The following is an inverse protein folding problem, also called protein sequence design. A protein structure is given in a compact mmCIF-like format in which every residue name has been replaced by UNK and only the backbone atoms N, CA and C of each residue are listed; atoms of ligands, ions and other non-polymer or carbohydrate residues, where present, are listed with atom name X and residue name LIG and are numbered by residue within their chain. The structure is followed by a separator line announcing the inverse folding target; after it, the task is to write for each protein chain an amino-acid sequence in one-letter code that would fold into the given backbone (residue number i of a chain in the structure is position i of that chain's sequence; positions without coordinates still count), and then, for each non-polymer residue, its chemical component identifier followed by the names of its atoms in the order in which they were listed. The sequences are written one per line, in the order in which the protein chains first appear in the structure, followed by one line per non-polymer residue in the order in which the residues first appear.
data_IF_626528990953
#
_entry.id   IF_626528990953
#
_cell.length_a   1.000
_cell.length_b   1.000
_cell.length_c   1.000
_cell.angle_alpha   90.00
_cell.angle_beta   90.00
_cell.angle_gamma   90.00
#
_symmetry.space_group_name_H-M   'P 1'
#
loop_
_entity.id
_entity.type
_entity.pdbx_description
1 polymer ?
#
# COMPACT_ATOMS: atom_id res chain seq x y z
N UNK A 1 -37.90 -51.57 -4.63
CA UNK A 1 -39.02 -51.26 -4.67
C UNK A 1 -39.55 -50.14 -3.74
N UNK A 2 -39.94 -49.00 -3.63
CA UNK A 2 -39.83 -48.17 -4.83
C UNK A 2 -39.43 -46.82 -4.41
N UNK A 3 -39.05 -46.15 -5.45
CA UNK A 3 -38.56 -44.14 -5.11
C UNK A 3 -40.01 -43.57 -4.81
N UNK A 4 -39.77 -42.70 -3.95
CA UNK A 4 -40.58 -41.93 -3.73
C UNK A 4 -40.33 -40.33 -3.99
N UNK A 5 -41.01 -39.88 -5.44
CA UNK A 5 -40.56 -38.62 -5.69
C UNK A 5 -41.67 -38.02 -5.49
N UNK A 6 -41.37 -36.67 -4.77
CA UNK A 6 -42.50 -35.40 -4.67
C UNK A 6 -42.22 -34.55 -5.90
N UNK A 7 -42.98 -34.37 -7.01
CA UNK A 7 -43.16 -33.51 -8.15
C UNK A 7 -44.05 -32.43 -7.11
N UNK A 8 -43.05 -31.02 -7.75
CA UNK A 8 -43.82 -29.78 -7.54
C UNK A 8 -44.46 -29.32 -8.67
N UNK A 9 -45.49 -28.84 -8.63
CA UNK A 9 -46.91 -28.39 -9.78
C UNK A 9 -46.14 -27.09 -9.86
N UNK A 10 -46.39 -27.12 -11.59
CA UNK A 10 -46.57 -25.92 -12.16
C UNK A 10 -47.40 -25.40 -12.04
N UNK A 11 -48.16 -23.62 -12.41
CA UNK A 11 -48.95 -22.92 -11.78
C UNK A 11 -49.03 -22.08 -13.40
N UNK A 12 -49.37 -22.65 -14.37
CA UNK A 12 -49.50 -21.59 -15.61
C UNK A 12 -50.32 -20.81 -15.24
N UNK A 13 -50.45 -19.33 -15.38
CA UNK A 13 -51.59 -18.64 -15.61
C UNK A 13 -51.54 -18.05 -17.16
N UNK A 14 -52.34 -18.37 -18.21
CA UNK A 14 -52.25 -18.23 -19.06
C UNK A 14 -53.56 -16.45 -19.41
N UNK A 15 -52.67 -15.26 -19.83
CA UNK A 15 -54.23 -14.30 -20.24
C UNK A 15 -53.76 -13.73 -21.04
N UNK A 16 -54.74 -14.10 -22.07
CA UNK A 16 -54.63 -13.05 -23.68
C UNK A 16 -54.93 -11.49 -23.65
N UNK A 17 -54.61 -11.56 -24.72
CA UNK A 17 -53.95 -9.75 -25.25
C UNK A 17 -53.60 -9.79 -26.47
N UNK A 18 -54.24 -9.00 -27.33
CA UNK A 18 -53.98 -9.06 -28.67
C UNK A 18 -52.86 -8.45 -28.64
N UNK A 19 -52.31 -8.09 -30.44
CA UNK A 19 -50.83 -7.69 -31.06
C UNK A 19 -51.30 -6.42 -31.08
N UNK A 20 -50.06 -5.63 -31.49
CA UNK A 20 -49.11 -4.54 -32.25
C UNK A 20 -48.23 -4.37 -31.89
N UNK A 21 -47.18 -4.42 -33.53
CA UNK A 21 -45.71 -4.00 -33.41
C UNK A 21 -45.58 -2.77 -33.22
N UNK A 22 -45.18 -2.12 -32.21
CA UNK A 22 -44.72 -1.13 -32.60
C UNK A 22 -43.28 -0.66 -32.37
N UNK A 23 -42.79 -1.08 -33.33
CA UNK A 23 -41.11 -0.29 -33.71
C UNK A 23 -40.90 0.87 -32.94
N UNK A 24 -40.57 1.02 -31.62
CA UNK A 24 -39.59 2.08 -30.77
C UNK A 24 -38.65 1.69 -31.26
N UNK A 25 -37.89 2.60 -32.66
CA UNK A 25 -36.56 3.34 -32.58
C UNK A 25 -36.51 4.16 -31.20
N UNK A 26 -35.81 3.35 -30.38
CA UNK A 26 -34.78 4.09 -29.43
C UNK A 26 -33.48 5.03 -29.92
N UNK A 27 -33.75 6.24 -30.60
CA UNK A 27 -32.74 7.34 -30.55
C UNK A 27 -32.00 6.99 -29.01
N UNK A 28 -30.92 5.97 -29.23
CA UNK A 28 -29.53 6.06 -28.18
C UNK A 28 -29.38 7.75 -28.41
N UNK A 29 -29.78 8.51 -27.13
CA UNK A 29 -28.90 9.61 -26.82
C UNK A 29 -27.20 9.05 -26.69
N UNK A 30 -26.18 9.28 -27.58
CA UNK A 30 -25.26 9.23 -27.07
C UNK A 30 -24.93 10.71 -26.43
N UNK A 31 -24.77 10.21 -25.60
CA UNK A 31 -24.44 11.43 -24.52
C UNK A 31 -22.69 11.61 -25.26
N UNK A 32 -23.15 13.14 -25.48
CA UNK A 32 -21.79 13.96 -25.94
C UNK A 32 -20.76 13.82 -24.87
N UNK A 33 -18.89 14.00 -25.18
CA UNK A 33 -18.20 13.82 -24.12
C UNK A 33 -18.48 15.37 -23.48
N UNK A 34 -18.84 15.05 -22.03
CA UNK A 34 -18.66 16.32 -21.08
C UNK A 34 -17.62 17.10 -21.51
N UNK A 35 -17.64 18.43 -21.75
CA UNK A 35 -16.56 18.96 -21.27
C UNK A 35 -15.79 19.52 -19.78
N UNK A 36 -14.79 19.01 -19.47
CA UNK A 36 -14.35 19.77 -18.44
C UNK A 36 -14.47 18.74 -16.85
N UNK A 37 -13.98 18.00 -16.65
CA UNK A 37 -13.49 17.95 -15.54
C UNK A 37 -11.96 17.98 -15.91
N UNK A 38 -11.39 19.09 -15.65
CA UNK A 38 -9.77 19.35 -15.73
C UNK A 38 -9.80 18.52 -14.19
N UNK A 39 -8.89 17.84 -14.19
CA UNK A 39 -8.68 17.15 -12.76
C UNK A 39 -8.39 18.11 -11.68
N UNK A 40 -9.11 17.72 -10.66
CA UNK A 40 -8.68 18.12 -9.24
C UNK A 40 -7.97 17.43 -8.56
N UNK A 41 -6.75 17.85 -8.89
CA UNK A 41 -5.33 17.57 -8.49
C UNK A 41 -5.25 18.22 -6.96
N UNK A 42 -4.72 17.82 -6.19
CA UNK A 42 -4.86 18.26 -4.45
C UNK A 42 -4.98 19.49 -4.09
N UNK A 43 -5.60 19.85 -3.46
CA UNK A 43 -6.18 21.31 -3.33
C UNK A 43 -5.08 21.60 -2.09
N UNK A 44 -5.21 23.23 -2.46
CA UNK A 44 -3.60 23.84 -1.47
C UNK A 44 -3.28 24.09 -0.25
N UNK A 45 -4.81 22.94 0.31
CA UNK A 45 -4.45 22.66 2.01
C UNK A 45 -4.10 21.57 2.41
N UNK A 46 -3.81 20.68 1.08
CA UNK A 46 -3.20 19.46 0.93
C UNK A 46 -1.29 19.50 1.11
N UNK A 47 -0.92 20.92 0.69
CA UNK A 47 0.43 21.20 1.07
C UNK A 47 0.54 21.70 2.19
N UNK A 48 2.35 21.48 3.18
CA UNK A 48 2.53 22.41 4.14
C UNK A 48 3.93 22.74 3.78
N UNK A 49 4.14 23.71 4.33
CA UNK A 49 5.53 24.43 5.20
C UNK A 49 6.28 22.98 5.63
N UNK A 50 7.29 22.83 5.58
CA UNK A 50 7.68 21.81 6.34
C UNK A 50 8.58 22.49 7.93
N UNK A 51 8.36 23.68 7.57
CA UNK A 51 9.40 24.33 8.85
C UNK A 51 7.95 24.70 10.22
N UNK A 52 6.54 24.53 9.25
CA UNK A 52 4.90 24.74 10.26
C UNK A 52 4.92 23.71 10.83
N UNK A 53 5.49 22.49 10.25
CA UNK A 53 4.96 21.05 10.91
C UNK A 53 5.82 20.76 12.51
N UNK A 54 5.27 20.80 13.85
CA UNK A 54 6.15 20.42 14.87
C UNK A 54 6.80 19.03 14.59
N UNK A 55 8.28 19.42 15.32
CA UNK A 55 9.09 18.09 15.71
C UNK A 55 8.47 16.90 16.22
N UNK A 56 8.78 15.78 16.03
CA UNK A 56 7.65 14.96 16.94
C UNK A 56 9.07 14.47 17.48
N UNK A 57 8.73 15.65 18.94
CA UNK A 57 9.42 15.13 19.94
C UNK A 57 8.32 13.88 21.34
N UNK A 58 9.44 12.17 20.67
CA UNK A 58 9.05 11.27 21.52
C UNK A 58 10.18 10.34 21.26
N UNK A 59 10.01 9.10 22.30
CA UNK A 59 10.96 8.76 22.78
C UNK A 59 11.49 7.62 21.43
N UNK A 60 13.01 7.99 20.86
CA UNK A 60 13.04 6.89 20.79
C UNK A 60 13.45 5.78 21.86
N UNK A 61 12.47 5.38 22.52
CA UNK A 61 12.96 4.33 23.93
C UNK A 61 13.94 3.93 23.59
N UNK A 62 15.17 3.87 23.83
CA UNK A 62 16.43 3.33 23.68
C UNK A 62 15.64 1.66 24.05
N UNK A 63 15.68 0.54 23.61
CA UNK A 63 14.91 -0.75 23.66
C UNK A 63 15.30 -1.21 25.03
N UNK A 64 14.53 -1.61 25.60
CA UNK A 64 15.16 -2.01 27.00
C UNK A 64 16.00 -3.06 27.45
N UNK A 65 16.41 -3.61 28.31
CA UNK A 65 17.25 -4.86 28.35
C UNK A 65 17.06 -6.20 27.85
N UNK A 66 15.94 -5.52 27.75
CA UNK A 66 14.74 -7.13 26.72
C UNK A 66 14.34 -6.93 25.38
N UNK A 67 14.79 -5.80 24.88
CA UNK A 67 14.53 -5.01 23.80
C UNK A 67 15.26 -6.08 22.42
N UNK A 68 14.88 -5.60 21.05
CA UNK A 68 15.27 -6.39 20.04
C UNK A 68 16.28 -5.06 19.14
N UNK A 69 17.52 -4.64 19.75
CA UNK A 69 17.88 -3.19 19.09
C UNK A 69 18.23 -2.86 17.98
N UNK A 70 18.17 -4.27 16.93
CA UNK A 70 19.05 -4.52 16.17
C UNK A 70 18.23 -4.14 14.41
N UNK A 71 18.85 -3.84 13.57
CA UNK A 71 17.76 -3.13 12.55
C UNK A 71 18.73 -4.53 11.01
N UNK A 72 17.48 -4.42 10.26
CA UNK A 72 17.84 -4.92 8.78
C UNK A 72 17.68 -4.31 7.67
N UNK A 73 18.12 -4.28 6.87
CA UNK A 73 17.95 -3.49 5.51
C UNK A 73 18.15 -4.52 4.26
N UNK A 74 17.03 -4.70 3.39
CA UNK A 74 17.09 -5.34 2.42
C UNK A 74 17.42 -4.67 1.58
N UNK A 75 18.27 -4.77 0.67
CA UNK A 75 19.19 -3.82 -0.86
C UNK A 75 17.96 -4.33 -1.96
N UNK A 76 16.72 -4.14 -2.22
CA UNK A 76 15.59 -4.12 -3.36
C UNK A 76 15.82 -2.89 -4.49
N UNK A 77 16.40 -2.43 -4.71
CA UNK A 77 17.02 -1.24 -5.88
C UNK A 77 15.54 -0.18 -5.63
N UNK A 78 15.41 0.72 -6.67
CA UNK A 78 14.29 1.95 -6.46
C UNK A 78 13.24 1.32 -7.61
N UNK A 79 13.08 -0.13 -8.01
CA UNK A 79 12.50 -0.16 -8.75
C UNK A 79 12.47 0.32 -10.67
N UNK A 80 14.09 0.13 -9.97
CA UNK A 80 14.63 -0.22 -12.19
C UNK A 80 14.04 -1.34 -13.46
N UNK A 81 13.41 -2.08 -12.19
CA UNK A 81 13.19 -2.93 -13.50
C UNK A 81 11.45 -2.60 -14.11
N UNK A 82 10.99 -1.24 -13.78
CA UNK A 82 9.70 -0.60 -14.06
C UNK A 82 8.91 -1.34 -13.76
N UNK A 83 8.62 -2.18 -12.61
CA UNK A 83 7.70 -2.77 -12.12
C UNK A 83 6.27 -1.92 -11.47
N UNK A 84 5.22 -2.03 -12.65
CA UNK A 84 4.19 -0.95 -12.17
C UNK A 84 2.94 -1.85 -12.56
N UNK A 85 2.13 -2.32 -12.27
CA UNK A 85 0.04 -2.46 -12.05
C UNK A 85 -0.33 -1.82 -11.63
N UNK A 86 -1.78 -1.91 -11.67
CA UNK A 86 -3.01 -1.37 -10.60
C UNK A 86 -3.27 -2.66 -10.34
N UNK A 87 -3.02 -3.80 -9.75
CA UNK A 87 -3.25 -4.76 -9.22
C UNK A 87 -3.20 -4.37 -7.68
N UNK A 88 -3.93 -5.36 -6.34
CA UNK A 88 -3.55 -4.95 -5.53
C UNK A 88 -4.17 -6.91 -4.77
N UNK A 89 -2.93 -7.76 -4.64
CA UNK A 89 -2.85 -8.91 -4.50
C UNK A 89 -3.82 -8.98 -2.29
N UNK A 90 -3.35 -8.57 -1.65
CA UNK A 90 -3.46 -8.12 -0.46
C UNK A 90 -5.12 -8.07 -0.22
N UNK A 91 -5.51 -6.94 -0.49
CA UNK A 91 -6.75 -5.94 -0.23
C UNK A 91 -8.16 -7.26 -1.57
N UNK A 92 -7.60 -7.46 -2.55
CA UNK A 92 -8.58 -7.79 -4.09
C UNK A 92 -7.92 -8.91 -4.81
N UNK A 93 -7.17 -9.78 -3.80
CA UNK A 93 -6.39 -11.48 -4.93
C UNK A 93 -7.50 -11.81 -5.97
N UNK A 94 -7.12 -12.01 -7.19
CA UNK A 94 -7.71 -12.20 -8.40
C UNK A 94 -8.44 -11.02 -8.90
N UNK A 95 -8.53 -9.49 -8.70
CA UNK A 95 -9.15 -8.81 -9.78
C UNK A 95 -7.98 -7.92 -9.95
N UNK A 96 -7.82 -7.97 -11.66
CA UNK A 96 -6.97 -7.38 -12.09
C UNK A 96 -7.52 -6.18 -12.12
N UNK A 97 -6.57 -4.89 -12.12
CA UNK A 97 -7.08 -3.52 -11.89
C UNK A 97 -7.34 -3.16 -10.51
N UNK A 98 -8.05 -4.23 -9.54
CA UNK A 98 -8.49 -4.08 -8.43
C UNK A 98 -7.85 -2.69 -7.59
N UNK A 99 -7.38 -2.35 -7.69
CA UNK A 99 -6.40 -1.32 -6.74
C UNK A 99 -6.94 0.32 -7.54
N UNK A 100 -7.71 0.48 -8.58
CA UNK A 100 -7.75 1.53 -9.35
C UNK A 100 -7.20 2.60 -9.33
N UNK A 101 -5.87 2.67 -8.75
CA UNK A 101 -4.47 3.31 -9.30
C UNK A 101 -3.15 2.35 -9.66
N UNK A 102 -2.13 2.78 -9.33
CA UNK A 102 -0.73 2.50 -10.50
C UNK A 102 -0.22 2.24 -8.76
N UNK A 103 0.46 1.16 -8.64
CA UNK A 103 1.51 0.66 -7.72
C UNK A 103 2.65 0.66 -8.33
N UNK A 104 3.84 0.70 -7.38
CA UNK A 104 5.27 0.81 -7.83
C UNK A 104 5.83 -0.44 -6.97
N UNK A 105 6.53 -0.97 -7.58
CA UNK A 105 6.89 -2.67 -7.15
C UNK A 105 8.74 -2.72 -6.53
N UNK A 106 9.13 -2.88 -5.86
CA UNK A 106 10.14 -3.80 -5.28
C UNK A 106 10.20 -5.18 -5.04
N UNK A 107 11.19 -5.68 -5.39
CA UNK A 107 11.42 -7.03 -4.65
C UNK A 107 10.68 -8.27 -5.83
N UNK A 108 9.25 -8.85 -5.59
CA UNK A 108 9.00 -10.01 -5.88
C UNK A 108 9.00 -9.54 -7.55
N UNK A 109 9.17 -10.38 -9.06
CA UNK A 109 9.25 -9.45 -10.11
C UNK A 109 7.69 -10.09 -10.80
N UNK A 110 7.22 -11.18 -10.16
CA UNK A 110 5.94 -11.74 -10.95
C UNK A 110 4.63 -11.48 -10.19
N UNK A 111 4.69 -10.02 -8.98
CA UNK A 111 3.70 -10.09 -8.53
C UNK A 111 2.50 -8.91 -9.22
N UNK A 112 1.60 -9.77 -9.09
CA UNK A 112 0.40 -9.09 -9.92
C UNK A 112 -1.36 -9.66 -9.18
N UNK A 113 -2.28 -9.04 -10.01
CA UNK A 113 -3.28 -9.45 -8.99
C UNK A 113 -3.75 -11.41 -9.13
N UNK A 114 -2.70 -12.03 -9.97
CA UNK A 114 -3.41 -13.28 -10.16
C UNK A 114 -2.25 -14.18 -9.25
N UNK A 115 -1.43 -13.57 -8.50
CA UNK A 115 -0.47 -13.80 -8.11
C UNK A 115 -0.48 -15.16 -6.56
N UNK A 116 -0.12 -15.91 -6.33
CA UNK A 116 -0.10 -17.10 -5.32
C UNK A 116 1.07 -17.37 -4.72
N UNK A 117 0.97 -17.78 -3.19
CA UNK A 117 2.00 -18.24 -3.01
C UNK A 117 2.83 -18.74 -3.78
N UNK A 118 2.89 -19.97 -4.59
CA UNK A 118 3.55 -20.82 -5.32
C UNK A 118 4.22 -19.51 -6.39
N UNK A 119 3.52 -19.00 -6.81
CA UNK A 119 4.04 -17.88 -8.01
C UNK A 119 5.01 -16.95 -7.59
N UNK A 120 4.72 -16.41 -5.85
CA UNK A 120 5.47 -15.77 -5.49
C UNK A 120 7.04 -16.48 -5.15
N UNK A 121 6.63 -17.26 -4.59
CA UNK A 121 8.35 -18.14 -4.10
C UNK A 121 9.07 -18.66 -5.30
N UNK A 122 8.65 -19.03 -6.07
CA UNK A 122 9.37 -19.08 -7.86
C UNK A 122 9.94 -17.73 -8.39
N UNK A 123 9.25 -16.68 -7.78
CA UNK A 123 9.61 -15.66 -8.73
C UNK A 123 11.04 -15.25 -8.36
N UNK A 124 11.73 -14.48 -9.30
CA UNK A 124 12.54 -13.76 -9.23
C UNK A 124 12.64 -12.41 -8.56
N UNK A 125 13.47 -11.78 -8.58
CA UNK A 125 12.78 -10.92 -7.11
C UNK A 125 14.53 -9.56 -7.39
N UNK A 126 14.23 -8.59 -7.42
CA UNK A 126 15.12 -7.52 -7.42
C UNK A 126 15.96 -7.10 -6.44
N UNK A 127 15.91 -7.99 -5.00
CA UNK A 127 16.37 -7.93 -3.52
C UNK A 127 17.36 -8.36 -3.62
N UNK A 128 18.84 -7.74 -3.48
CA UNK A 128 20.24 -8.65 -3.46
C UNK A 128 19.62 -9.48 -2.23
N UNK A 129 20.25 -10.93 -1.77
CA UNK A 129 20.30 -11.86 -0.96
C UNK A 129 18.97 -12.72 -1.46
N UNK A 130 18.20 -12.19 -2.43
CA UNK A 130 17.06 -13.26 -3.05
C UNK A 130 15.76 -13.46 -2.03
N UNK A 131 15.42 -12.33 -0.97
CA UNK A 131 14.69 -11.58 -0.46
C UNK A 131 13.46 -12.15 -1.49
N UNK A 132 12.12 -12.61 -2.16
CA UNK A 132 11.66 -12.77 -2.78
C UNK A 132 9.92 -11.83 -2.81
N UNK A 133 10.17 -11.71 -1.02
CA UNK A 133 9.30 -10.65 -0.50
C UNK A 133 8.68 -9.65 -1.61
N UNK A 134 6.88 -8.94 -1.36
CA UNK A 134 6.54 -8.02 -2.40
C UNK A 134 6.81 -6.43 -1.23
N UNK A 135 6.63 -5.38 -1.94
CA UNK A 135 6.96 -4.44 -1.20
C UNK A 135 6.32 -3.66 -2.22
N UNK A 136 5.04 -2.84 -2.13
CA UNK A 136 4.53 -1.89 -2.83
C UNK A 136 3.70 -1.01 -1.98
N UNK A 137 3.83 0.03 -3.02
CA UNK A 137 2.59 1.71 -3.07
C UNK A 137 2.16 2.46 -3.99
N UNK A 138 1.39 3.44 -3.71
CA UNK A 138 0.48 3.73 -4.91
C UNK A 138 1.70 4.82 -5.26
N UNK A 139 1.89 5.44 -6.74
CA UNK A 139 2.54 5.89 -7.04
C UNK A 139 2.66 7.51 -6.93
N UNK A 140 3.57 8.31 -6.74
CA UNK A 140 3.78 9.67 -7.06
C UNK A 140 3.84 10.28 -8.10
N UNK A 141 2.90 11.04 -8.46
CA UNK A 141 2.95 12.01 -10.06
C UNK A 141 3.07 13.73 -9.60
N UNK A 142 3.30 13.87 -11.12
CA UNK A 142 3.88 15.28 -11.38
C UNK A 142 2.61 15.39 -12.81
N UNK A 143 1.80 16.25 -12.24
CA UNK A 143 0.05 16.25 -12.83
C UNK A 143 0.65 17.32 -13.66
N UNK A 144 1.23 18.16 -13.91
CA UNK A 144 1.77 19.48 -14.34
C UNK A 144 2.80 18.52 -15.62
N UNK A 145 3.10 17.48 -15.68
CA UNK A 145 4.14 16.57 -16.38
C UNK A 145 3.05 15.80 -17.65
N UNK A 146 3.06 15.98 -18.77
CA UNK A 146 2.53 14.99 -19.48
C UNK A 146 3.19 13.49 -19.65
N UNK A 147 2.12 12.60 -19.24
CA UNK A 147 2.36 10.85 -18.70
C UNK A 147 2.63 10.74 -20.58
N UNK A 148 3.50 9.79 -20.46
CA UNK A 148 4.02 9.14 -21.67
C UNK A 148 4.40 7.74 -21.53
N UNK A 149 4.44 6.82 -20.49
CA UNK A 149 4.59 5.33 -20.03
C UNK A 149 3.07 5.00 -19.76
N UNK A 150 3.08 3.88 -20.42
CA UNK A 150 1.93 2.64 -20.14
C UNK A 150 1.22 2.92 -19.25
N UNK A 151 1.84 3.10 -17.81
CA UNK A 151 1.34 2.81 -16.71
C UNK A 151 0.69 4.22 -16.12
N UNK A 152 1.21 5.53 -16.89
CA UNK A 152 1.17 6.67 -16.89
C UNK A 152 -0.78 7.13 -17.46
N UNK A 153 -1.03 6.21 -18.24
CA UNK A 153 -2.60 6.15 -18.65
C UNK A 153 -3.39 5.36 -18.41
N UNK A 154 -3.02 4.19 -17.73
CA UNK A 154 -3.75 3.27 -17.31
C UNK A 154 -4.96 2.66 -16.05
N UNK A 155 -4.29 4.56 -15.00
CA UNK A 155 -4.84 4.07 -14.08
C UNK A 155 -6.53 4.55 -13.92
N UNK A 156 -6.31 5.15 -15.19
CA UNK A 156 -8.46 5.67 -14.78
C UNK A 156 -8.34 6.84 -14.25
N UNK A 157 -9.45 6.84 -13.33
CA UNK A 157 -10.11 7.50 -12.62
C UNK A 157 -9.61 8.69 -11.95
N UNK A 158 -9.29 9.57 -12.94
CA UNK A 158 -8.70 10.99 -12.73
C UNK A 158 -7.19 10.61 -12.24
N UNK A 159 -6.35 9.56 -12.55
CA UNK A 159 -4.97 9.35 -11.82
C UNK A 159 -4.32 10.23 -13.28
N UNK A 160 -3.77 11.13 -13.12
CA UNK A 160 -2.75 11.88 -14.87
C UNK A 160 -1.68 12.23 -13.91
N UNK A 161 -0.88 11.87 -15.60
CA UNK A 161 0.47 12.97 -15.11
C UNK A 161 1.70 11.75 -15.28
N UNK A 162 2.85 12.60 -15.17
CA UNK A 162 4.34 11.55 -15.45
C UNK A 162 3.87 11.19 -13.81
N UNK A 163 4.61 9.51 -13.73
CA UNK A 163 5.04 8.92 -12.43
C UNK A 163 6.48 9.46 -12.36
N UNK A 164 6.56 10.15 -10.78
CA UNK A 164 7.60 10.68 -10.31
C UNK A 164 8.56 9.04 -10.08
N UNK A 165 9.54 8.80 -10.48
CA UNK A 165 10.44 7.45 -10.18
C UNK A 165 10.91 8.17 -8.47
N UNK A 166 11.20 6.86 -7.97
CA UNK A 166 11.88 6.74 -6.49
C UNK A 166 13.21 7.22 -6.59
N UNK A 167 14.05 8.27 -6.13
CA UNK A 167 15.11 8.72 -5.89
C UNK A 167 15.98 7.22 -5.27
N UNK A 168 15.21 7.25 -3.93
CA UNK A 168 15.61 6.11 -2.83
C UNK A 168 14.81 5.06 -2.47
N UNK A 169 14.60 3.97 -2.29
CA UNK A 169 13.77 2.80 -1.70
C UNK A 169 14.40 2.45 -0.37
N UNK A 170 13.89 2.60 0.29
CA UNK A 170 14.69 1.82 1.55
C UNK A 170 13.75 0.19 2.30
N UNK A 171 13.65 -0.50 2.28
CA UNK A 171 13.29 -1.29 3.24
C UNK A 171 14.20 -1.77 4.21
N UNK A 172 13.94 -1.53 5.32
CA UNK A 172 14.08 -2.10 6.39
C UNK A 172 12.73 -2.55 7.42
N UNK A 173 13.81 -3.53 8.04
CA UNK A 173 13.18 -4.62 9.53
C UNK A 173 13.58 -3.84 10.82
N UNK A 174 13.08 -3.41 11.75
CA UNK A 174 13.22 -3.35 13.18
C UNK A 174 12.50 -4.30 14.00
N UNK A 175 13.42 -4.15 15.44
CA UNK A 175 13.12 -5.80 16.18
C UNK A 175 12.15 -4.29 17.43
N UNK A 176 11.59 -5.16 18.24
CA UNK A 176 10.45 -4.49 19.37
C UNK A 176 11.21 -3.92 20.18
N UNK A 177 11.16 -2.07 21.12
CA UNK A 177 11.85 -2.24 22.26
C UNK A 177 11.84 -2.84 23.70
N UNK A 178 10.66 -3.42 23.23
CA UNK A 178 10.60 -4.13 24.78
C UNK A 178 10.38 -5.53 24.92
N UNK A 179 10.43 -6.17 23.80
CA UNK A 179 10.95 -7.91 23.81
C UNK A 179 11.80 -8.10 22.49
N UNK A 180 12.17 -9.34 22.72
CA UNK A 180 12.47 -10.19 21.40
C UNK A 180 11.45 -10.66 20.53
N UNK A 181 11.68 -10.40 19.21
CA UNK A 181 10.63 -10.83 17.79
C UNK A 181 10.46 -11.70 17.97
N UNK A 182 9.58 -12.59 17.14
CA UNK A 182 9.49 -13.71 16.48
C UNK A 182 9.56 -13.44 14.77
N UNK A 183 9.63 -14.97 14.33
CA UNK A 183 9.76 -15.13 12.90
C UNK A 183 8.33 -14.87 12.38
N UNK A 184 8.30 -13.68 11.38
CA UNK A 184 6.78 -13.71 10.11
C UNK A 184 6.61 -14.95 10.03
N UNK A 185 5.62 -15.84 9.64
CA UNK A 185 5.23 -16.76 8.79
C UNK A 185 5.44 -16.32 7.79
N UNK A 186 5.93 -17.21 7.20
CA UNK A 186 5.97 -17.36 5.12
C UNK A 186 4.34 -17.14 4.48
N UNK A 187 4.81 -15.54 3.40
CA UNK A 187 3.58 -15.40 3.01
C UNK A 187 1.99 -14.51 3.79
N UNK A 188 3.03 -13.77 5.59
CA UNK A 188 2.59 -13.20 6.04
C UNK A 188 1.92 -11.27 5.09
N UNK A 189 0.69 -11.30 4.69
CA UNK A 189 0.06 -10.12 4.07
C UNK A 189 -0.03 -9.09 5.06
N UNK A 190 0.92 -7.69 5.24
CA UNK A 190 0.94 -6.36 5.85
C UNK A 190 -0.10 -5.28 4.76
N UNK A 191 -0.96 -4.69 5.39
CA UNK A 191 -1.05 -3.12 4.79
C UNK A 191 -0.94 -2.48 6.01
N UNK A 192 -0.27 -1.05 5.65
CA UNK A 192 -0.52 0.28 6.00
C UNK A 192 -1.27 1.52 5.86
N UNK A 193 -1.25 2.11 6.28
CA UNK A 193 -2.40 3.45 5.67
C UNK A 193 -3.92 2.90 5.36
N UNK A 194 -4.30 4.10 4.99
CA UNK A 194 -6.09 3.99 4.69
C UNK A 194 -6.30 4.36 3.32
N UNK A 195 -6.09 3.93 1.84
CA UNK A 195 -6.73 4.18 0.78
C UNK A 195 -8.10 5.10 0.43
N UNK A 196 -8.89 5.36 1.40
CA UNK A 196 -10.05 6.02 1.46
C UNK A 196 -10.15 6.79 2.19
N UNK A 197 -9.00 7.31 3.21
CA UNK A 197 -8.70 8.25 4.24
C UNK A 197 -9.18 9.53 3.93
N UNK A 198 -9.65 10.26 2.74
CA UNK A 198 -10.35 11.54 2.77
C UNK A 198 -11.79 11.84 2.64
N UNK A 199 -12.16 10.26 2.50
CA UNK A 199 -13.94 10.21 2.41
C UNK A 199 -14.60 9.29 3.81
N UNK A 200 -13.39 8.71 4.91
CA UNK A 200 -13.57 8.36 5.56
C UNK A 200 -14.10 9.11 6.86
N UNK A 201 -15.03 8.41 7.79
CA UNK A 201 -15.72 9.00 9.27
C UNK A 201 -14.34 9.49 9.94
N UNK A 202 -13.05 9.38 9.98
CA UNK A 202 -12.17 10.08 10.62
C UNK A 202 -10.86 9.10 10.31
N UNK A 203 -9.80 9.50 11.23
CA UNK A 203 -8.64 9.36 10.87
C UNK A 203 -8.08 8.28 11.40
N UNK A 204 -8.58 6.93 11.90
CA UNK A 204 -8.14 6.59 12.46
C UNK A 204 -6.82 5.25 11.71
N UNK A 205 -7.10 5.22 10.72
CA UNK A 205 -6.27 4.17 10.16
C UNK A 205 -5.54 5.11 9.15
N UNK A 206 -5.29 6.28 9.07
CA UNK A 206 -4.29 7.26 9.06
C UNK A 206 -2.98 7.24 9.23
N UNK A 207 -1.98 6.79 7.89
CA UNK A 207 -0.43 6.71 8.46
C UNK A 207 0.23 7.00 7.52
N UNK A 208 -0.23 8.24 7.10
CA UNK A 208 0.70 8.72 5.70
C UNK A 208 1.49 9.65 6.33
N UNK A 209 3.25 9.45 6.46
CA UNK A 209 3.78 10.41 6.76
C UNK A 209 5.55 10.80 5.72
N UNK A 210 4.57 11.67 5.45
CA UNK A 210 5.68 12.26 4.63
C UNK A 210 6.64 13.64 5.17
N UNK A 211 7.83 14.12 4.65
CA UNK A 211 8.73 14.31 5.12
C UNK A 211 9.42 15.61 3.74
N UNK A 212 10.74 15.62 4.55
CA UNK A 212 12.04 16.52 4.08
C UNK A 212 12.68 15.77 4.22
N UNK A 213 13.86 15.47 3.68
CA UNK A 213 15.45 15.04 3.72
C UNK A 213 16.18 15.30 5.27
N UNK A 214 15.98 16.78 4.82
CA UNK A 214 17.00 17.49 6.35
C UNK A 214 16.06 17.97 7.08
N UNK A 215 14.94 17.28 7.36
CA UNK A 215 14.34 17.19 8.70
C UNK A 215 13.63 16.36 9.07
N UNK A 216 13.93 14.69 9.21
CA UNK A 216 13.02 13.29 8.80
C UNK A 216 12.15 13.62 10.27
N UNK A 217 12.36 14.41 11.71
CA UNK A 217 11.93 14.56 12.39
C UNK A 217 10.62 15.20 12.56
N UNK A 218 9.78 15.70 11.17
CA UNK A 218 8.78 16.68 10.50
C UNK A 218 7.65 15.65 10.47
N UNK A 219 7.40 14.67 10.43
CA UNK A 219 6.26 13.82 9.97
C UNK A 219 4.84 14.33 9.98
N UNK A 220 4.69 14.97 8.31
CA UNK A 220 3.33 15.49 8.01
C UNK A 220 2.54 14.43 7.39
N UNK A 221 0.91 14.76 7.42
CA UNK A 221 -0.22 13.77 6.78
C UNK A 221 -0.56 14.61 5.50
N UNK A 222 0.15 15.36 5.17
CA UNK A 222 0.13 16.62 3.89
C UNK A 222 1.50 16.04 3.11
N UNK A 223 1.29 16.69 1.56
CA UNK A 223 2.42 17.08 0.96
C UNK A 223 3.19 17.95 1.54
N UNK A 224 4.63 17.73 1.86
CA UNK A 224 5.01 19.23 2.28
C UNK A 224 5.82 19.91 1.33
N UNK A 225 5.98 21.28 1.72
CA UNK A 225 7.12 21.95 0.78
C UNK A 225 8.29 22.03 1.07
N UNK A 226 9.25 21.08 0.78
CA UNK A 226 10.81 21.18 1.24
C UNK A 226 11.85 22.33 0.76
N UNK A 227 12.73 22.71 1.55
CA UNK A 227 13.63 23.66 1.31
C UNK A 227 14.33 23.06 -0.04
N UNK A 228 14.95 24.17 -0.72
CA UNK A 228 15.97 23.72 -2.01
C UNK A 228 16.87 22.78 -1.87
N UNK A 229 16.86 21.79 -2.52
CA UNK A 229 18.14 20.91 -2.72
C UNK A 229 17.53 19.17 -1.88
N UNK A 230 16.23 19.73 -1.02
CA UNK A 230 15.82 18.46 -0.22
C UNK A 230 15.29 17.45 -1.26
N UNK A 231 14.56 16.28 -0.89
CA UNK A 231 13.88 15.53 -1.67
C UNK A 231 12.54 15.00 -0.08
N UNK A 232 11.84 15.49 -1.44
CA UNK A 232 10.22 14.40 -0.53
C UNK A 232 10.29 12.88 -0.38
N UNK A 233 9.99 12.95 1.39
CA UNK A 233 10.20 12.03 1.65
C UNK A 233 8.89 11.34 2.08
N UNK A 234 8.48 9.94 2.02
CA UNK A 234 7.38 9.29 2.52
C UNK A 234 7.95 7.83 3.38
N UNK A 235 7.08 7.78 4.48
CA UNK A 235 7.40 6.41 5.36
C UNK A 235 6.38 5.61 5.33
N UNK A 236 6.36 4.70 5.05
CA UNK A 236 5.20 3.40 5.38
C UNK A 236 5.89 2.67 6.36
N UNK A 237 5.23 2.70 7.39
CA UNK A 237 5.47 1.76 8.70
C UNK A 237 4.33 0.93 8.80
N UNK A 238 4.68 -0.46 8.77
CA UNK A 238 3.49 -1.60 9.03
C UNK A 238 3.15 -1.92 10.54
N UNK A 239 2.30 -2.35 10.58
CA UNK A 239 1.68 -3.01 12.00
C UNK A 239 2.59 -4.48 12.60
N UNK A 240 3.52 -4.68 13.39
CA UNK A 240 4.27 -5.53 13.98
C UNK A 240 3.87 -6.39 15.10
N UNK A 241 2.97 -6.76 15.44
CA UNK A 241 1.86 -7.14 16.57
C UNK A 241 1.05 -8.43 15.68
N UNK A 242 1.93 -9.80 15.53
CA UNK A 242 1.52 -11.02 15.16
C UNK A 242 0.19 -11.45 15.60
N UNK A 243 -0.74 -12.02 15.34
CA UNK A 243 -1.80 -12.83 16.17
C UNK A 243 -1.02 -14.71 16.56
N UNK A 244 -0.45 -14.59 15.94
CA UNK A 244 0.43 -15.65 16.30
C UNK A 244 -0.56 -17.18 15.31
N UNK A 245 -1.17 -16.51 14.65
CA UNK A 245 -2.00 -18.00 13.64
C UNK A 245 -2.25 -17.53 12.14
N UNK A 246 -2.82 -16.08 11.93
CA UNK A 246 -2.96 -16.28 10.88
C UNK A 246 -1.95 -15.51 10.07
N UNK A 247 -1.75 -15.97 8.41
CA UNK A 247 -1.08 -14.67 7.52
C UNK A 247 -2.01 -14.11 7.26
N UNK A 248 -3.14 -13.75 6.74
CA UNK A 248 -4.40 -13.28 6.36
C UNK A 248 -5.38 -13.18 7.21
N UNK A 249 -5.74 -11.97 7.73
CA UNK A 249 -6.94 -11.80 8.70
C UNK A 249 -8.48 -11.01 7.62
N UNK A 250 -9.41 -11.25 8.61
CA UNK A 250 -10.56 -10.20 8.08
C UNK A 250 -10.30 -8.77 8.29
N UNK A 251 -10.77 -8.21 7.50
CA UNK A 251 -10.88 -6.49 6.31
C UNK A 251 -9.12 -7.02 6.28
N UNK A 252 -8.31 -7.47 5.62
CA UNK A 252 -6.73 -8.04 5.68
C UNK A 252 -6.09 -6.99 6.96
N UNK A 253 -6.57 -6.92 8.17
CA UNK A 253 -5.89 -5.80 9.21
C UNK A 253 -5.87 -7.04 10.50
N UNK A 254 -6.65 -7.67 11.11
CA UNK A 254 -7.13 -8.41 11.79
C UNK A 254 -5.95 -9.18 12.90
N UNK A 255 -5.12 -9.68 11.74
CA UNK A 255 -4.25 -10.78 11.80
C UNK A 255 -2.92 -9.99 12.56
N UNK A 256 -2.70 -8.46 11.93
CA UNK A 256 -1.65 -7.79 12.52
C UNK A 256 -1.45 -6.42 12.66
N UNK A 257 -1.38 -6.08 14.02
CA UNK A 257 -2.02 -4.92 14.77
C UNK A 257 -0.50 -3.92 14.73
N UNK A 258 -1.00 -2.89 14.98
CA UNK A 258 0.20 -1.45 15.60
C UNK A 258 0.41 -1.84 16.98
N UNK A 259 1.62 -1.53 17.09
CA UNK A 259 1.82 -1.92 18.80
C UNK A 259 1.59 -0.79 19.77
N UNK A 260 1.01 -0.78 20.42
CA UNK A 260 0.65 0.41 21.72
C UNK A 260 1.60 1.47 21.82
N UNK A 261 1.15 2.69 22.83
CA UNK A 261 2.58 3.78 23.00
C UNK A 261 3.59 2.73 23.70
N UNK A 262 4.62 3.06 23.50
CA UNK A 262 6.00 2.03 24.18
C UNK A 262 6.07 1.10 23.41
N UNK A 263 5.95 0.72 22.21
CA UNK A 263 5.94 -0.32 21.49
C UNK A 263 5.49 -1.74 22.27
N UNK A 264 4.54 -1.96 23.09
CA UNK A 264 3.80 -2.93 23.93
C UNK A 264 2.55 -3.82 22.78
N UNK A 265 3.20 -4.92 22.20
CA UNK A 265 2.12 -5.55 21.49
C UNK A 265 0.75 -5.82 22.08
N UNK A 266 -0.55 -5.52 21.64
CA UNK A 266 -1.71 -5.52 22.04
C UNK A 266 -2.01 -7.08 22.62
N UNK A 267 -2.62 -7.38 24.29
CA UNK A 267 -3.11 -9.10 24.51
C UNK A 267 -3.39 -9.45 23.28
N UNK A 268 -3.02 -10.69 23.08
CA UNK A 268 -2.82 -12.17 22.39
C UNK A 268 -1.79 -11.78 20.82
N UNK A 269 -1.21 -10.62 21.04
CA UNK A 269 -0.28 -10.60 19.82
C UNK A 269 1.26 -10.78 20.19
N UNK A 270 1.86 -11.08 19.29
CA UNK A 270 3.56 -11.37 19.31
C UNK A 270 4.59 -10.54 18.24
N UNK A 271 5.06 -9.82 18.87
CA UNK A 271 6.18 -8.90 18.16
C UNK A 271 6.76 -9.71 16.62
N UNK A 272 6.61 -9.36 15.75
CA UNK A 272 7.68 -9.84 14.67
C UNK A 272 8.39 -8.58 14.33
N UNK A 273 9.11 -8.73 13.60
CA UNK A 273 10.05 -7.47 13.07
C UNK A 273 8.84 -6.53 12.13
N UNK A 274 9.16 -5.36 12.76
CA UNK A 274 8.66 -4.25 12.09
C UNK A 274 9.45 -3.80 10.66
N UNK A 275 8.50 -3.94 9.78
CA UNK A 275 8.29 -3.68 8.38
C UNK A 275 8.79 -2.14 8.29
N UNK A 276 9.64 -1.50 7.83
CA UNK A 276 9.24 0.30 7.53
C UNK A 276 10.19 0.26 5.85
N UNK A 277 8.98 1.24 4.95
CA UNK A 277 9.96 1.09 3.59
C UNK A 277 9.83 2.38 3.76
N UNK A 278 10.90 3.30 3.35
CA UNK A 278 11.31 5.16 3.18
C UNK A 278 11.80 4.78 1.62
N UNK A 279 10.63 5.97 0.77
CA UNK A 279 10.94 6.57 -0.17
C UNK A 279 11.15 7.83 -0.23
N UNK A 280 12.03 8.48 -1.16
CA UNK A 280 12.39 9.52 -1.39
C UNK A 280 12.42 10.47 -2.91
N UNK A 281 12.08 11.41 -2.59
CA UNK A 281 11.72 11.81 -4.57
C UNK A 281 12.56 13.09 -4.44
N UNK A 282 13.24 13.84 -5.75
CA UNK A 282 13.27 15.00 -6.81
C UNK A 282 12.59 15.11 -7.27
N UNK A 283 12.16 16.57 -5.62
CA UNK A 283 10.95 17.49 -6.38
C UNK A 283 10.92 18.73 -6.48
N UNK A 284 11.04 19.38 -7.91
CA UNK A 284 11.17 20.93 -7.74
C UNK A 284 10.57 21.48 -6.91
N UNK A 285 11.40 22.57 -5.82
CA UNK A 285 10.48 23.82 -5.74
C UNK A 285 8.78 23.83 -6.33
N UNK A 286 7.94 24.00 -5.35
CA UNK A 286 6.82 24.68 -6.09
C UNK A 286 6.06 23.61 -6.80
N UNK A 287 6.60 22.71 -7.23
CA UNK A 287 6.05 21.40 -7.95
C UNK A 287 4.57 20.73 -7.23
N UNK A 288 3.39 20.33 -8.18
CA UNK A 288 2.72 20.13 -7.75
C UNK A 288 2.96 18.62 -7.84
N UNK A 289 2.43 17.99 -6.79
CA UNK A 289 2.32 16.57 -6.39
C UNK A 289 0.79 15.87 -6.90
N UNK A 290 0.81 14.50 -6.88
CA UNK A 290 -0.86 14.02 -6.96
C UNK A 290 0.11 12.71 -6.55
N UNK A 291 -0.54 11.84 -5.40
CA UNK A 291 -0.70 10.71 -5.24
C UNK A 291 -1.66 9.66 -5.97
N UNK A 292 -1.36 8.59 -6.55
CA UNK A 292 -2.22 7.44 -6.99
C UNK A 292 -3.14 7.69 -5.94
N UNK A 293 -4.64 7.46 -6.56
CA UNK A 293 -5.48 7.05 -5.53
C UNK A 293 -7.13 7.21 -5.99
N UNK A 294 -8.33 6.36 -5.45
CA UNK A 294 -9.37 6.36 -5.89
C UNK A 294 -9.93 7.95 -6.36
N UNK A 295 -10.80 8.21 -7.51
CA UNK A 295 -11.64 9.52 -7.93
C UNK A 295 -11.84 10.32 -6.61
N UNK A 296 -12.46 9.43 -5.52
CA UNK A 296 -13.76 10.20 -4.96
C UNK A 296 -12.09 11.29 -3.71
N UNK A 297 -10.88 10.29 -3.72
CA UNK A 297 -10.11 10.80 -2.46
C UNK A 297 -9.26 12.38 -2.84
N UNK A 298 -9.64 12.43 -4.01
CA UNK A 298 -8.89 13.90 -4.90
C UNK A 298 -7.07 13.73 -4.32
N UNK A 299 -6.64 12.70 -4.72
CA UNK A 299 -5.19 12.54 -4.50
C UNK A 299 -4.71 12.94 -3.04
N UNK A 300 -5.65 12.96 -1.68
CA UNK A 300 -5.19 13.58 -0.96
C UNK A 300 -4.26 12.78 -0.17
N UNK A 301 -3.08 13.57 0.30
CA UNK A 301 -2.13 12.68 1.08
C UNK A 301 -2.09 11.33 2.02
N UNK A 302 -3.09 12.04 2.72
CA UNK A 302 -3.80 11.52 3.65
C UNK A 302 -3.69 9.81 2.90
N UNK A 303 -4.20 9.78 2.19
CA UNK A 303 -4.49 8.06 1.63
C UNK A 303 -3.34 7.01 1.33
N UNK A 304 -2.31 7.88 1.50
CA UNK A 304 -0.93 7.18 1.93
C UNK A 304 -1.25 5.57 1.87
N UNK A 305 -0.66 4.84 1.41
CA UNK A 305 -0.74 3.16 1.89
C UNK A 305 0.20 2.31 1.35
N UNK A 306 0.21 1.03 2.10
CA UNK A 306 1.43 0.42 1.67
C UNK A 306 0.89 -1.27 2.01
N UNK A 307 1.28 -2.06 1.04
CA UNK A 307 1.49 -3.13 1.29
C UNK A 307 2.79 -4.10 1.19
N UNK A 308 2.05 -5.52 1.72
CA UNK A 308 3.60 -6.09 1.71
C UNK A 308 3.10 -7.93 1.57
N UNK A 309 3.65 -8.83 1.30
CA UNK A 309 3.37 -10.03 1.36
C UNK A 309 5.03 -10.83 1.73
N UNK A 310 5.13 -11.43 2.64
CA UNK A 310 6.46 -11.97 2.87
C UNK A 310 6.28 -13.26 2.12
N UNK A 311 7.55 -13.14 1.51
CA UNK A 311 8.14 -14.76 0.61
C UNK A 311 9.26 -15.09 1.29
N UNK A 312 10.05 -14.47 1.85
CA UNK A 312 11.24 -14.84 2.43
C UNK A 312 11.54 -16.34 2.63
N UNK A 313 12.53 -16.93 2.74
CA UNK A 313 12.28 -18.36 3.30
C UNK A 313 12.76 -18.37 4.92
N UNK A 314 12.73 -19.42 5.42
CA UNK A 314 12.43 -19.61 6.63
C UNK A 314 13.94 -19.33 7.56
N UNK A 315 14.83 -19.52 5.84
CA UNK A 315 15.93 -19.08 6.29
C UNK A 315 16.21 -17.77 6.69
N UNK A 316 15.60 -16.99 5.60
CA UNK A 316 16.14 -15.63 5.37
C UNK A 316 15.31 -15.18 6.66
N UNK A 317 14.34 -15.51 6.98
CA UNK A 317 13.39 -14.84 8.36
C UNK A 317 14.30 -15.20 9.87
N UNK A 318 14.50 -16.09 9.85
CA UNK A 318 15.24 -16.42 10.77
C UNK A 318 16.83 -15.63 10.86
N UNK A 319 17.56 -15.24 9.84
CA UNK A 319 18.18 -14.38 10.16
C UNK A 319 18.24 -12.97 10.30
N UNK A 320 16.98 -12.44 9.51
CA UNK A 320 16.39 -11.85 10.04
C UNK A 320 16.24 -11.28 11.79
N UNK A 321 15.15 -12.22 12.03
CA UNK A 321 14.97 -12.23 13.77
C UNK A 321 16.47 -12.12 14.39
N UNK A 322 17.60 -12.92 14.15
CA UNK A 322 18.53 -13.36 15.07
C UNK A 322 19.46 -12.41 15.09
N UNK A 323 19.45 -11.37 13.22
CA UNK A 323 20.34 -9.63 13.60
C UNK A 323 19.27 -8.96 14.41
N UNK A 324 17.93 -9.11 14.42
CA UNK A 324 17.46 -7.97 15.14
C UNK A 324 17.19 -7.99 17.49
N UNK A 325 17.13 -9.83 17.15
CA UNK A 325 17.37 -10.07 18.47
C UNK A 325 18.49 -9.97 19.09
N UNK A 326 19.95 -10.09 18.50
CA UNK A 326 20.93 -9.56 19.02
C UNK A 326 21.59 -8.17 18.74
N UNK A 327 20.84 -7.46 18.46
CA UNK A 327 21.24 -6.04 18.62
C UNK A 327 22.23 -5.54 17.34
N UNK A 328 22.38 -6.33 16.19
CA UNK A 328 23.12 -6.05 14.89
C UNK A 328 22.48 -5.17 14.25
N UNK A 329 23.13 -4.42 13.41
CA UNK A 329 22.61 -3.68 12.01
C UNK A 329 23.27 -4.55 11.14
N UNK A 330 22.59 -5.26 10.20
CA UNK A 330 22.90 -6.17 9.45
C UNK A 330 21.93 -5.27 7.99
N UNK A 331 22.95 -6.01 6.73
CA UNK A 331 22.37 -5.62 5.46
C UNK A 331 22.39 -7.23 4.96
N UNK A 332 21.00 -7.20 3.89
CA UNK A 332 20.99 -8.55 3.12
C UNK A 332 20.66 -8.22 1.82
#
# INVERSE_FOLDING_TARGET
MGKERRLLALAICLVLGGGLPAAVLGASRAAGPHPGAAGSGPAPSDYVDIGDVPRETGPVSAPGADGSPGTVVVECGRNEEGHHNEDNLVVSPGLPSGAHHTHAYVGNLSTDAMSSNASLDAAATSCRGGDRSTYYWPVLRRPDLPGTRPHEHAAGHGNAGRILPEASVRVEFRGSPVSKVVAMPRFLRGMTGDAVAYTAAGDADVRARWGCSSTPDRPATRYPRCPAGDLVTRTLVFPSCWNGLDTIGEGHRSHLKFPAAGGVCPRGTFPVPQLRVSLSYEVPAGAPLALDSFPEQRHSPKTDHGMFVNAMTDRQMAAVVDCLNEGRDCRM
#
